data_IF_241136351856
#
_entry.id   IF_241136351856
#
_cell.length_a   1.000
_cell.length_b   1.000
_cell.length_c   1.000
_cell.angle_alpha   90.00
_cell.angle_beta   90.00
_cell.angle_gamma   90.00
#
_symmetry.space_group_name_H-M   'P 1'
#
loop_
_entity.id
_entity.type
_entity.pdbx_description
1 polymer ?
#
# COMPACT_ATOMS: atom_id res chain seq x y z
N UNK A 1 -21.73 41.34 8.24
CA UNK A 1 -22.11 40.04 9.10
C UNK A 1 -20.99 39.56 9.75
N UNK A 2 -21.12 40.02 11.45
CA UNK A 2 -19.48 39.36 12.10
C UNK A 2 -19.78 37.99 12.11
N UNK A 3 -18.51 37.47 11.90
CA UNK A 3 -18.50 36.15 12.48
C UNK A 3 -18.62 35.92 13.89
N UNK A 4 -19.31 35.61 14.63
CA UNK A 4 -19.95 35.29 15.90
C UNK A 4 -18.80 33.99 16.60
N UNK A 5 -17.99 34.27 17.26
CA UNK A 5 -16.83 33.11 17.20
C UNK A 5 -17.43 32.56 18.51
N UNK A 6 -16.80 31.01 18.10
CA UNK A 6 -17.63 29.87 18.72
C UNK A 6 -16.91 29.68 20.52
N UNK A 7 -17.77 29.42 21.19
CA UNK A 7 -17.38 29.24 22.65
C UNK A 7 -16.43 27.79 22.90
N UNK A 8 -15.60 27.79 23.50
CA UNK A 8 -14.77 26.80 24.34
C UNK A 8 -15.47 25.87 24.47
N UNK A 9 -16.71 25.95 25.64
CA UNK A 9 -17.73 24.74 25.66
C UNK A 9 -18.32 24.37 24.73
N UNK A 10 -18.01 25.17 23.65
CA UNK A 10 -19.03 24.59 22.61
C UNK A 10 -18.28 24.16 21.64
N UNK A 11 -17.56 24.57 21.11
CA UNK A 11 -16.47 23.37 20.55
C UNK A 11 -15.47 22.71 20.93
N UNK A 12 -15.25 22.09 22.38
CA UNK A 12 -15.40 20.32 23.01
C UNK A 12 -16.38 19.82 22.80
N UNK A 13 -17.93 20.00 23.24
CA UNK A 13 -18.79 19.36 22.88
C UNK A 13 -19.17 19.37 21.47
N UNK A 14 -18.40 19.86 20.77
CA UNK A 14 -18.66 19.28 19.15
C UNK A 14 -17.24 18.42 18.67
N UNK A 15 -16.80 18.55 19.55
CA UNK A 15 -15.64 17.86 19.08
C UNK A 15 -15.08 16.23 19.79
N UNK A 16 -15.94 16.49 20.95
CA UNK A 16 -16.58 15.09 21.86
C UNK A 16 -17.54 14.81 20.69
N UNK A 17 -19.14 15.23 20.57
CA UNK A 17 -19.88 14.47 19.49
C UNK A 17 -19.32 13.60 18.67
N UNK A 18 -18.04 14.49 17.96
CA UNK A 18 -17.94 13.76 16.63
C UNK A 18 -16.85 12.69 16.86
N UNK A 19 -16.32 12.29 17.76
CA UNK A 19 -15.42 11.35 18.27
C UNK A 19 -16.31 10.37 18.54
N UNK A 20 -17.73 10.45 19.31
CA UNK A 20 -18.67 9.67 19.46
C UNK A 20 -19.45 8.97 18.40
N UNK A 21 -19.42 10.37 17.46
CA UNK A 21 -20.24 9.49 16.07
C UNK A 21 -19.05 8.75 15.70
N UNK A 22 -17.64 8.83 15.32
CA UNK A 22 -16.36 8.20 14.83
C UNK A 22 -16.71 6.33 15.64
N UNK A 23 -16.77 6.59 16.91
CA UNK A 23 -17.19 5.41 17.89
C UNK A 23 -18.34 4.67 17.47
N UNK A 24 -19.37 5.36 16.95
CA UNK A 24 -20.69 4.69 16.45
C UNK A 24 -20.68 3.98 15.15
N UNK A 25 -19.67 4.73 14.53
CA UNK A 25 -19.65 4.09 13.34
C UNK A 25 -18.74 2.99 12.75
N UNK A 26 -17.74 2.94 14.16
CA UNK A 26 -16.95 1.69 14.14
C UNK A 26 -17.68 0.39 14.60
N UNK A 27 -18.42 0.46 15.56
CA UNK A 27 -19.83 -0.01 16.32
C UNK A 27 -18.81 -0.78 17.28
N UNK A 28 -17.95 -1.03 17.56
CA UNK A 28 -17.17 -1.90 18.39
C UNK A 28 -15.81 -1.21 19.34
N UNK A 29 -16.46 0.12 19.36
CA UNK A 29 -14.81 1.36 20.63
C UNK A 29 -15.94 2.40 20.88
N UNK A 30 -15.93 2.47 22.38
CA UNK A 30 -17.04 3.40 22.97
C UNK A 30 -15.72 4.55 23.55
N UNK A 31 -16.51 5.69 23.29
CA UNK A 31 -16.04 7.14 23.81
C UNK A 31 -16.39 7.52 25.40
N UNK A 32 -15.48 7.41 26.22
CA UNK A 32 -15.63 8.12 27.91
C UNK A 32 -14.81 9.24 27.78
N UNK A 33 -15.43 10.45 27.40
CA UNK A 33 -14.77 11.89 27.46
C UNK A 33 -16.30 12.56 28.10
N UNK A 34 -15.38 13.04 28.97
CA UNK A 34 -16.36 13.98 29.75
C UNK A 34 -15.49 15.53 29.94
N UNK A 35 -16.78 16.40 29.14
CA UNK A 35 -16.79 17.96 29.30
C UNK A 35 -16.52 18.67 30.31
N UNK A 36 -15.03 19.46 30.85
CA UNK A 36 -14.65 20.22 32.06
C UNK A 36 -14.34 19.14 32.57
N UNK A 37 -13.25 17.79 31.90
CA UNK A 37 -12.49 17.31 32.92
C UNK A 37 -11.52 17.79 33.01
N UNK A 38 -10.99 17.38 34.72
CA UNK A 38 -9.82 18.22 35.30
C UNK A 38 -8.64 17.42 34.81
N UNK A 39 -8.48 15.77 34.71
CA UNK A 39 -7.76 15.11 34.13
C UNK A 39 -6.37 16.19 34.06
N UNK A 40 -4.88 15.50 34.32
CA UNK A 40 -3.59 16.43 34.19
C UNK A 40 -3.75 16.74 32.98
N UNK A 41 -3.66 15.46 31.87
CA UNK A 41 -3.07 15.31 30.69
C UNK A 41 -4.07 14.93 29.69
N UNK A 42 -4.83 13.96 29.74
CA UNK A 42 -5.29 13.27 29.04
C UNK A 42 -7.02 14.05 29.30
N UNK A 43 -7.96 13.89 27.73
CA UNK A 43 -9.20 14.61 28.07
C UNK A 43 -10.07 13.37 27.60
N UNK A 44 -9.64 12.38 27.76
CA UNK A 44 -10.11 11.11 28.13
C UNK A 44 -10.20 9.55 27.86
N UNK A 45 -10.90 8.69 27.36
CA UNK A 45 -10.35 7.26 27.27
C UNK A 45 -11.34 6.65 26.13
N UNK A 46 -10.92 5.94 24.87
CA UNK A 46 -11.35 4.62 24.47
C UNK A 46 -11.48 3.57 24.66
N UNK A 47 -12.57 2.20 24.64
CA UNK A 47 -12.61 1.44 24.91
C UNK A 47 -12.83 0.60 23.76
N UNK A 48 -11.90 -0.29 23.71
CA UNK A 48 -11.37 -1.17 22.23
C UNK A 48 -12.39 -2.53 22.69
N UNK A 49 -12.77 -2.96 22.21
CA UNK A 49 -13.97 -4.34 22.17
C UNK A 49 -13.40 -5.18 20.96
N UNK A 50 -13.21 -6.42 21.14
CA UNK A 50 -13.11 -7.89 20.08
C UNK A 50 -14.54 -7.55 19.45
N UNK A 51 -14.55 -7.80 17.88
CA UNK A 51 -15.58 -8.48 17.08
C UNK A 51 -16.12 -9.13 16.96
N UNK A 52 -17.02 -9.68 17.16
CA UNK A 52 -17.95 -11.44 17.39
C UNK A 52 -18.08 -11.35 15.84
N UNK A 53 -16.78 -12.63 15.19
CA UNK A 53 -17.11 -13.29 13.44
C UNK A 53 -18.89 -13.29 13.53
N UNK A 54 -19.43 -13.47 14.67
CA UNK A 54 -20.60 -14.69 14.35
C UNK A 54 -21.68 -13.51 14.19
N UNK A 55 -21.76 -12.48 14.81
CA UNK A 55 -22.67 -11.33 15.09
C UNK A 55 -22.63 -10.37 13.89
N UNK A 56 -23.31 -11.03 12.72
CA UNK A 56 -22.70 -10.16 11.49
C UNK A 56 -24.24 -9.46 11.42
N UNK A 57 -24.88 -8.99 11.75
CA UNK A 57 -26.09 -7.99 11.51
C UNK A 57 -26.81 -7.46 12.30
N UNK A 58 -26.82 -7.60 13.77
CA UNK A 58 -27.40 -6.54 14.65
C UNK A 58 -26.94 -6.34 16.04
N UNK A 59 -26.58 -5.23 16.69
CA UNK A 59 -26.22 -4.77 17.39
C UNK A 59 -24.78 -5.46 18.46
N UNK A 60 -23.66 -4.97 18.00
CA UNK A 60 -22.41 -5.24 18.97
C UNK A 60 -22.74 -5.10 20.58
N UNK A 61 -23.39 -5.77 21.29
CA UNK A 61 -23.15 -5.70 22.84
C UNK A 61 -21.58 -5.86 22.68
N UNK A 62 -21.40 -4.11 23.82
CA UNK A 62 -20.03 -4.57 24.45
C UNK A 62 -19.90 -5.15 25.53
N UNK A 63 -19.88 -6.12 25.39
CA UNK A 63 -20.22 -6.33 26.83
C UNK A 63 -18.47 -6.72 27.53
N UNK A 64 -18.35 -6.75 28.93
CA UNK A 64 -17.24 -6.79 29.39
C UNK A 64 -16.22 -7.49 29.24
N UNK A 65 -16.45 -8.86 28.71
CA UNK A 65 -15.53 -10.39 28.77
C UNK A 65 -14.74 -9.97 27.66
N UNK A 66 -15.10 -8.68 26.34
CA UNK A 66 -14.83 -8.84 25.09
C UNK A 66 -13.54 -7.36 24.82
N UNK A 67 -13.86 -6.88 25.99
CA UNK A 67 -12.75 -5.70 26.15
C UNK A 67 -11.64 -5.99 25.91
N UNK A 68 -10.84 -5.45 24.93
CA UNK A 68 -9.65 -5.53 24.39
C UNK A 68 -8.62 -4.85 25.38
N UNK A 69 -8.91 -3.51 25.19
CA UNK A 69 -8.31 -2.26 25.90
C UNK A 69 -8.95 -1.06 26.24
N UNK A 70 -8.32 -0.33 27.22
CA UNK A 70 -8.58 0.97 27.73
C UNK A 70 -7.35 2.00 26.84
N UNK A 71 -7.64 2.81 25.98
CA UNK A 71 -6.28 3.46 25.36
C UNK A 71 -6.90 5.36 25.91
N UNK A 72 -5.77 5.51 26.40
CA UNK A 72 -5.89 7.06 26.95
C UNK A 72 -5.70 7.75 24.84
N UNK A 73 -6.61 9.08 25.16
CA UNK A 73 -6.75 9.99 24.39
C UNK A 73 -6.73 11.69 24.94
N UNK A 74 -6.24 12.36 24.04
CA UNK A 74 -6.26 13.72 23.75
C UNK A 74 -6.83 14.50 23.01
N UNK A 75 -7.96 15.25 23.25
CA UNK A 75 -9.13 15.74 22.66
C UNK A 75 -8.69 17.67 22.76
N UNK A 76 -8.68 18.28 21.15
CA UNK A 76 -7.95 19.78 21.31
C UNK A 76 -9.22 20.35 20.52
N UNK A 77 -10.00 21.26 20.37
CA UNK A 77 -10.98 21.65 19.56
C UNK A 77 -10.17 22.92 18.96
N UNK A 78 -10.56 23.15 17.97
CA UNK A 78 -9.43 24.98 16.89
C UNK A 78 -10.70 24.95 16.14
N UNK A 79 -10.96 26.66 15.95
CA UNK A 79 -12.01 26.99 15.45
C UNK A 79 -11.15 27.75 13.92
N UNK A 80 -11.43 27.49 12.91
CA UNK A 80 -11.01 27.73 11.97
C UNK A 80 -11.49 28.59 11.10
N UNK A 81 -10.42 29.60 10.31
CA UNK A 81 -11.64 29.99 9.40
C UNK A 81 -11.40 29.32 7.82
N UNK A 82 -10.27 28.29 7.58
CA UNK A 82 -10.85 27.49 6.53
C UNK A 82 -9.76 25.67 7.16
N UNK A 83 -10.52 24.84 7.15
CA UNK A 83 -10.18 24.03 7.16
C UNK A 83 -8.91 23.57 6.59
N UNK A 84 -7.91 22.42 7.43
CA UNK A 84 -6.79 22.79 6.74
C UNK A 84 -6.37 21.15 5.69
N UNK A 85 -5.56 21.06 4.98
CA UNK A 85 -5.12 20.35 4.11
C UNK A 85 -4.98 18.51 4.32
N UNK A 86 -4.34 17.84 3.86
CA UNK A 86 -3.98 16.21 4.95
C UNK A 86 -3.75 16.49 6.04
N UNK A 87 -2.46 17.36 6.23
CA UNK A 87 -1.68 17.25 7.01
C UNK A 87 -1.96 18.29 7.89
N UNK A 88 -1.56 18.94 9.10
CA UNK A 88 -1.43 19.92 9.47
C UNK A 88 -0.31 19.44 11.25
N UNK A 89 0.31 20.60 11.58
CA UNK A 89 0.97 20.40 13.04
C UNK A 89 0.00 20.62 14.09
N UNK A 90 0.73 20.27 15.00
CA UNK A 90 0.26 20.62 16.82
C UNK A 90 0.79 20.50 17.60
N UNK A 91 1.06 21.91 18.69
CA UNK A 91 2.07 22.23 19.29
C UNK A 91 1.80 21.54 20.60
N UNK A 92 2.44 20.30 21.62
CA UNK A 92 1.85 19.89 22.61
C UNK A 92 3.56 20.23 23.85
N UNK A 93 2.64 20.23 25.02
CA UNK A 93 3.43 20.73 26.00
C UNK A 93 4.54 19.78 25.95
N UNK A 94 6.39 19.95 27.14
CA UNK A 94 6.48 19.07 27.01
C UNK A 94 6.08 17.76 28.40
N UNK A 95 5.74 18.56 29.32
CA UNK A 95 5.55 17.76 30.55
C UNK A 95 4.64 16.77 30.38
N UNK A 96 3.47 17.38 29.26
CA UNK A 96 2.52 15.87 28.64
C UNK A 96 3.13 15.12 27.79
N UNK A 97 3.85 15.02 26.77
CA UNK A 97 4.97 14.04 26.15
C UNK A 97 5.34 13.45 27.24
N UNK A 98 6.08 13.72 28.06
CA UNK A 98 6.47 12.92 29.09
C UNK A 98 5.53 12.39 29.91
N UNK A 99 4.41 12.88 30.72
CA UNK A 99 3.54 12.16 31.14
C UNK A 99 2.44 10.68 29.97
N UNK A 100 2.45 11.34 28.84
CA UNK A 100 2.13 9.92 27.82
C UNK A 100 3.27 8.97 27.73
N UNK A 101 4.45 9.02 27.66
CA UNK A 101 5.30 8.32 27.70
C UNK A 101 5.43 7.11 28.72
N UNK A 102 5.20 8.29 30.11
CA UNK A 102 4.89 6.93 31.61
C UNK A 102 3.43 6.44 31.54
N UNK A 103 2.90 6.66 31.16
CA UNK A 103 1.73 5.93 30.58
C UNK A 103 1.36 5.48 29.78
N UNK A 104 2.29 4.44 29.24
CA UNK A 104 1.86 3.76 27.37
C UNK A 104 1.33 4.13 26.56
N UNK A 105 1.56 6.03 25.98
CA UNK A 105 1.14 6.70 24.97
C UNK A 105 -0.10 6.98 24.88
N UNK A 106 -0.66 7.83 23.66
CA UNK A 106 -2.20 8.42 23.67
C UNK A 106 -2.13 8.06 22.34
N UNK A 107 -3.55 8.56 22.14
CA UNK A 107 -4.27 8.82 20.77
C UNK A 107 -4.40 10.60 20.68
N UNK A 108 -3.31 11.91 20.28
CA UNK A 108 -4.05 12.94 19.78
C UNK A 108 -5.08 13.00 18.84
N UNK A 109 -6.13 13.35 19.07
CA UNK A 109 -7.32 13.96 18.22
C UNK A 109 -7.17 15.62 18.30
N UNK A 110 -7.09 16.12 17.48
CA UNK A 110 -7.32 17.53 17.18
C UNK A 110 -8.53 17.94 16.05
N UNK A 111 -9.41 18.35 16.24
CA UNK A 111 -10.45 19.08 15.93
C UNK A 111 -10.95 20.20 14.91
N UNK A 112 -10.52 20.38 13.98
CA UNK A 112 -10.74 21.88 12.97
C UNK A 112 -12.37 22.18 13.24
N UNK A 113 -13.14 23.16 13.37
CA UNK A 113 -14.51 23.57 13.61
C UNK A 113 -14.49 24.87 12.78
N UNK A 114 -15.26 24.63 11.47
CA UNK A 114 -15.24 25.67 10.69
C UNK A 114 -16.56 26.19 10.63
N UNK A 115 -17.19 25.51 10.96
CA UNK A 115 -19.06 25.55 11.16
C UNK A 115 -19.33 24.57 11.91
N UNK A 116 -20.72 24.23 12.90
CA UNK A 116 -21.38 23.25 12.92
C UNK A 116 -21.37 21.98 11.72
N UNK A 117 -21.50 22.02 10.63
CA UNK A 117 -21.33 21.22 9.76
C UNK A 117 -20.73 21.04 8.99
N UNK A 118 -18.91 22.11 9.16
CA UNK A 118 -17.83 21.76 8.54
C UNK A 118 -16.80 21.62 9.80
N UNK A 119 -16.34 20.32 9.89
CA UNK A 119 -15.44 19.58 11.01
C UNK A 119 -14.22 18.49 10.22
N UNK A 120 -13.64 18.55 10.52
CA UNK A 120 -12.51 17.69 9.90
C UNK A 120 -11.79 17.19 11.61
N UNK A 121 -11.66 16.15 11.18
CA UNK A 121 -10.52 15.50 12.58
C UNK A 121 -9.26 14.96 11.97
N UNK A 122 -8.56 15.31 13.00
CA UNK A 122 -7.01 15.01 12.66
C UNK A 122 -6.17 14.40 13.80
N UNK A 123 -5.70 13.21 13.71
CA UNK A 123 -4.91 12.60 14.55
C UNK A 123 -3.95 12.25 14.51
N UNK A 124 -2.50 11.52 15.62
CA UNK A 124 -1.34 10.59 15.40
C UNK A 124 -2.00 9.98 16.79
N UNK A 125 -1.08 8.90 16.44
CA UNK A 125 -0.57 7.85 17.53
C UNK A 125 0.52 8.35 18.10
N UNK A 126 0.34 8.24 19.67
CA UNK A 126 1.82 8.89 20.25
C UNK A 126 2.17 7.25 21.08
N UNK A 127 2.60 6.76 20.36
CA UNK A 127 3.33 5.03 20.57
C UNK A 127 4.92 6.13 21.84
N UNK A 128 4.80 4.67 22.81
CA UNK A 128 6.42 5.18 23.47
C UNK A 128 7.40 5.26 22.50
N UNK A 129 7.83 4.49 21.24
CA UNK A 129 8.82 4.98 20.64
C UNK A 129 8.79 6.25 19.92
N UNK A 130 7.18 6.73 19.72
CA UNK A 130 7.22 8.19 19.19
C UNK A 130 7.92 8.99 20.09
N UNK A 131 7.18 8.86 21.44
CA UNK A 131 7.48 9.58 22.65
C UNK A 131 8.87 9.32 22.72
N UNK A 132 9.71 8.40 23.23
CA UNK A 132 11.23 8.50 23.57
C UNK A 132 12.16 9.16 22.50
N UNK A 133 11.41 8.98 21.39
CA UNK A 133 12.23 10.15 20.21
C UNK A 133 11.62 11.32 20.07
N UNK A 134 11.00 12.03 20.29
CA UNK A 134 10.20 13.08 20.27
C UNK A 134 11.68 14.05 21.54
N UNK A 135 11.13 13.07 22.98
CA UNK A 135 11.90 13.41 23.78
C UNK A 135 13.61 13.58 23.91
N UNK A 136 14.17 12.46 23.59
CA UNK A 136 15.28 12.49 23.05
C UNK A 136 15.52 13.23 21.89
N UNK A 137 14.83 14.10 21.36
CA UNK A 137 15.68 14.95 20.28
C UNK A 137 15.83 16.58 20.90
N UNK A 138 14.39 16.83 21.69
CA UNK A 138 14.56 18.02 22.66
C UNK A 138 15.25 17.81 23.63
N UNK A 139 15.63 17.19 24.26
CA UNK A 139 16.86 16.97 25.33
C UNK A 139 18.29 16.88 24.71
N UNK A 140 18.29 16.75 24.04
CA UNK A 140 20.11 16.79 22.73
C UNK A 140 19.75 18.11 22.34
N UNK A 141 18.67 18.98 21.52
CA UNK A 141 18.38 19.88 20.77
C UNK A 141 18.44 20.93 22.05
N UNK A 142 17.53 21.37 22.69
CA UNK A 142 17.14 22.60 23.63
C UNK A 142 16.71 22.16 24.97
N UNK A 143 17.67 22.01 25.99
CA UNK A 143 16.97 21.74 27.71
C UNK A 143 15.70 22.03 28.23
N UNK A 144 15.44 23.06 27.53
CA UNK A 144 14.43 24.43 28.43
C UNK A 144 13.03 24.15 27.31
N UNK A 145 12.96 23.47 26.25
CA UNK A 145 12.13 23.70 25.21
C UNK A 145 10.71 23.06 26.02
N UNK A 146 10.22 23.81 26.32
CA UNK A 146 8.45 24.04 26.93
C UNK A 146 7.43 22.62 26.34
N UNK A 147 7.87 23.16 24.37
CA UNK A 147 6.63 22.44 23.52
C UNK A 147 7.54 22.25 22.66
N UNK A 148 6.68 21.30 21.85
CA UNK A 148 7.22 20.15 20.33
C UNK A 148 5.83 20.43 19.46
N UNK A 149 6.28 20.71 18.21
CA UNK A 149 5.16 20.27 17.43
C UNK A 149 5.40 18.82 16.67
N UNK A 150 4.24 18.09 16.67
CA UNK A 150 3.80 16.75 16.18
C UNK A 150 3.31 16.93 14.50
N UNK A 151 3.70 16.57 13.83
CA UNK A 151 2.79 16.69 12.37
C UNK A 151 1.06 15.47 12.69
N UNK A 152 0.27 16.18 12.52
CA UNK A 152 -0.63 15.03 12.74
C UNK A 152 -1.68 14.85 11.34
N UNK A 153 -2.77 13.55 10.44
CA UNK A 153 -2.79 13.52 9.56
C UNK A 153 -4.13 13.25 9.82
N UNK A 154 -5.03 13.96 8.43
CA UNK A 154 -6.50 14.15 8.33
C UNK A 154 -6.82 12.37 8.02
N UNK A 155 -7.75 12.65 9.22
CA UNK A 155 -9.07 11.24 9.50
C UNK A 155 -10.04 10.89 8.62
N UNK A 156 -9.98 10.31 7.90
CA UNK A 156 -11.12 9.90 6.86
C UNK A 156 -12.03 8.84 7.17
N UNK A 157 -13.20 9.32 7.86
CA UNK A 157 -14.04 8.42 8.48
C UNK A 157 -14.50 7.49 7.18
N UNK A 158 -14.30 7.13 6.00
CA UNK A 158 -14.85 6.56 4.91
C UNK A 158 -13.88 5.07 5.28
N UNK A 159 -14.26 3.69 4.61
CA UNK A 159 -13.81 2.64 4.98
C UNK A 159 -13.21 2.19 6.21
N UNK A 160 -14.12 2.70 7.23
CA UNK A 160 -14.00 2.45 8.88
C UNK A 160 -11.93 2.79 9.13
N UNK A 161 -11.49 3.67 8.56
CA UNK A 161 -10.53 4.45 9.27
C UNK A 161 -10.26 4.69 10.82
N UNK A 162 -11.31 5.11 11.18
CA UNK A 162 -10.86 5.24 12.59
C UNK A 162 -10.74 4.21 13.56
N UNK A 163 -11.71 3.40 13.44
CA UNK A 163 -11.50 1.65 13.88
C UNK A 163 -9.85 1.46 13.62
N UNK A 164 -9.41 1.51 11.88
CA UNK A 164 -8.59 1.02 11.96
C UNK A 164 -6.96 1.85 12.67
N UNK A 165 -7.59 2.99 13.15
CA UNK A 165 -6.40 3.96 13.56
C UNK A 165 -6.22 3.40 15.25
N UNK A 166 -7.22 2.80 15.89
CA UNK A 166 -7.50 2.63 17.59
C UNK A 166 -6.56 1.41 17.47
N UNK A 167 -7.31 0.39 16.16
CA UNK A 167 -6.43 -1.12 15.75
C UNK A 167 -4.85 -0.73 15.49
N UNK A 168 -4.92 0.04 15.26
CA UNK A 168 -3.33 0.11 14.58
C UNK A 168 -2.54 0.55 16.00
N UNK A 169 -3.28 1.39 16.89
CA UNK A 169 -2.69 1.78 18.36
C UNK A 169 -2.50 0.41 19.08
N UNK A 170 -3.64 -0.40 19.34
CA UNK A 170 -3.75 -1.25 20.06
C UNK A 170 -2.45 -2.52 19.60
N UNK A 171 -2.53 -2.92 18.58
CA UNK A 171 -1.26 -3.45 17.71
C UNK A 171 0.25 -3.38 18.41
N UNK A 172 0.38 -2.39 18.04
CA UNK A 172 1.92 -1.67 17.84
C UNK A 172 1.97 -1.68 19.55
N UNK A 173 1.11 -0.84 20.93
CA UNK A 173 1.25 -0.62 21.86
C UNK A 173 1.61 -2.20 23.10
N UNK A 174 1.12 -3.30 22.17
CA UNK A 174 1.78 -4.28 23.11
C UNK A 174 3.44 -4.99 23.08
N UNK A 175 3.69 -4.04 21.74
CA UNK A 175 4.90 -4.31 20.86
C UNK A 175 5.89 -3.50 21.62
N UNK A 176 5.55 -2.25 22.23
CA UNK A 176 6.60 -0.78 22.51
C UNK A 176 6.02 -1.06 24.26
N UNK A 177 6.01 -2.08 25.09
CA UNK A 177 6.10 -2.12 26.27
C UNK A 177 7.53 -1.36 26.68
N UNK A 178 8.00 -0.78 28.08
CA UNK A 178 9.04 0.19 28.08
C UNK A 178 9.92 -0.58 28.15
N UNK A 179 9.92 -1.81 28.31
CA UNK A 179 11.34 -2.97 28.41
C UNK A 179 11.95 -3.07 27.23
N UNK A 180 10.64 -3.25 26.23
CA UNK A 180 11.22 -3.62 24.72
C UNK A 180 11.81 -2.14 23.78
N UNK A 181 10.93 -1.15 24.31
CA UNK A 181 11.72 0.24 24.12
C UNK A 181 12.56 0.43 24.42
N UNK A 182 13.37 0.40 25.89
CA UNK A 182 14.90 0.47 26.20
C UNK A 182 15.74 -0.27 25.51
N UNK A 183 15.30 -1.83 24.84
CA UNK A 183 15.81 -2.85 23.96
C UNK A 183 15.48 -2.33 22.37
N UNK A 184 15.03 -0.99 22.02
CA UNK A 184 14.45 -0.17 20.97
C UNK A 184 16.28 -1.20 19.83
N UNK A 185 15.66 -1.59 18.48
CA UNK A 185 16.79 -1.72 17.77
C UNK A 185 17.42 -0.96 16.14
N UNK A 186 18.03 -0.60 16.02
CA UNK A 186 18.73 0.05 14.61
C UNK A 186 18.68 -1.03 13.64
N UNK A 187 17.77 -0.80 12.49
CA UNK A 187 17.60 -2.24 11.44
C UNK A 187 19.08 -1.33 10.47
N UNK A 188 19.93 -2.74 9.95
CA UNK A 188 20.63 -2.66 9.02
C UNK A 188 20.34 -3.72 7.95
N UNK A 189 20.83 -2.93 6.87
CA UNK A 189 20.60 -3.71 5.38
C UNK A 189 21.09 -5.41 5.61
N UNK A 190 21.44 -5.75 6.32
CA UNK A 190 21.58 -7.47 7.15
C UNK A 190 20.10 -7.72 7.84
N UNK A 191 19.20 -7.17 7.98
CA UNK A 191 18.06 -7.90 8.85
C UNK A 191 16.64 -7.92 7.47
N UNK A 192 16.90 -9.26 7.47
CA UNK A 192 16.55 -9.79 6.06
C UNK A 192 14.57 -10.44 5.90
N UNK A 193 14.12 -9.92 7.96
CA UNK A 193 12.85 -10.33 7.99
C UNK A 193 12.34 -8.73 9.04
N UNK A 194 11.66 -8.37 8.49
CA UNK A 194 11.18 -7.27 9.03
C UNK A 194 9.08 -7.28 9.32
N UNK A 195 9.07 -6.90 10.30
CA UNK A 195 7.39 -6.60 10.60
C UNK A 195 6.57 -5.37 10.43
N UNK A 196 6.04 -4.68 9.80
CA UNK A 196 5.57 -3.70 9.92
C UNK A 196 4.22 -3.52 9.96
N UNK A 197 3.56 -2.20 10.68
CA UNK A 197 2.10 -2.43 10.74
C UNK A 197 1.71 -1.33 9.95
N UNK A 198 0.90 -1.25 8.83
CA UNK A 198 0.20 -0.47 7.97
C UNK A 198 -1.85 -0.72 7.81
N UNK A 199 -1.87 -1.15 9.34
CA UNK A 199 -3.52 -0.76 9.66
C UNK A 199 -4.25 0.40 8.95
N UNK A 200 -3.39 1.52 10.19
CA UNK A 200 -3.97 2.85 9.76
C UNK A 200 -3.98 3.81 8.53
N UNK A 201 -2.86 2.75 7.63
CA UNK A 201 -2.78 2.83 6.28
C UNK A 201 -4.14 3.18 5.49
N UNK A 202 -4.95 4.26 5.60
CA UNK A 202 -6.32 4.35 4.09
C UNK A 202 -6.10 4.10 3.15
N UNK A 203 -5.14 4.52 2.43
CA UNK A 203 -5.09 4.74 0.65
C UNK A 203 -3.36 4.65 0.22
N UNK A 204 -2.76 4.37 -1.08
CA UNK A 204 -2.21 4.32 -1.48
C UNK A 204 -1.19 5.66 -1.50
N UNK A 205 -1.90 6.73 -0.97
CA UNK A 205 -0.90 7.90 -0.85
C UNK A 205 -0.23 7.97 0.19
N UNK A 206 -0.94 7.73 1.25
CA UNK A 206 -0.50 7.48 2.80
C UNK A 206 0.36 6.40 2.85
N UNK A 207 0.23 5.56 2.20
CA UNK A 207 1.32 4.25 2.44
C UNK A 207 2.62 4.67 2.15
N UNK A 208 2.63 5.82 0.80
CA UNK A 208 4.28 6.08 0.92
C UNK A 208 4.43 7.61 1.06
N UNK A 209 3.61 8.13 1.90
CA UNK A 209 3.97 9.55 2.17
C UNK A 209 3.62 9.26 4.01
N UNK A 210 3.47 8.53 4.44
CA UNK A 210 3.89 8.02 6.04
C UNK A 210 4.38 7.46 6.51
N UNK A 211 5.13 7.70 7.59
CA UNK A 211 6.31 6.56 8.29
C UNK A 211 5.35 5.66 9.02
N UNK A 212 5.51 4.33 9.31
CA UNK A 212 5.34 3.04 10.14
C UNK A 212 5.84 2.34 10.64
N UNK A 213 5.34 2.06 12.21
CA UNK A 213 5.78 0.94 12.82
C UNK A 213 6.71 0.02 12.71
N UNK A 214 7.99 -0.49 12.88
CA UNK A 214 8.82 -1.44 12.50
C UNK A 214 9.18 -2.66 13.38
N UNK A 215 9.38 -3.50 13.59
CA UNK A 215 9.62 -4.55 14.40
C UNK A 215 10.54 -5.69 13.87
N UNK A 216 11.74 -5.71 14.62
CA UNK A 216 12.35 -7.06 14.27
C UNK A 216 12.03 -8.63 14.88
N UNK A 217 11.15 -9.40 14.14
CA UNK A 217 11.25 -10.74 14.82
C UNK A 217 11.90 -11.25 15.89
N UNK A 218 12.29 -11.70 16.83
CA UNK A 218 13.17 -12.42 17.61
C UNK A 218 12.80 -13.92 17.97
N UNK A 219 12.98 -14.65 17.01
CA UNK A 219 12.45 -16.03 17.15
C UNK A 219 13.62 -17.06 18.31
N UNK A 220 12.82 -17.31 19.54
CA UNK A 220 13.50 -18.46 20.16
C UNK A 220 12.91 -19.85 20.18
N UNK A 221 13.80 -20.48 20.21
CA UNK A 221 13.28 -22.32 19.82
C UNK A 221 12.26 -22.92 20.43
N UNK A 222 11.95 -22.25 21.75
CA UNK A 222 10.72 -22.57 22.88
C UNK A 222 9.75 -21.73 22.73
N UNK A 223 9.59 -20.40 22.26
CA UNK A 223 8.85 -19.26 22.41
C UNK A 223 8.22 -18.45 21.47
N UNK A 224 7.31 -18.24 21.24
CA UNK A 224 6.55 -17.06 20.96
C UNK A 224 7.47 -15.92 20.26
N UNK A 225 7.43 -15.71 19.20
CA UNK A 225 7.93 -14.62 18.24
C UNK A 225 7.84 -13.87 19.00
N UNK A 226 8.60 -12.36 19.82
CA UNK A 226 8.93 -11.65 19.79
C UNK A 226 9.35 -10.28 19.14
N UNK A 227 8.48 -9.49 19.32
CA UNK A 227 8.80 -8.24 17.97
C UNK A 227 9.29 -7.12 18.79
N UNK A 228 10.64 -7.01 18.62
CA UNK A 228 11.65 -5.99 19.30
C UNK A 228 11.57 -4.56 18.41
N UNK A 229 10.72 -3.35 18.96
CA UNK A 229 10.75 -2.22 17.83
C UNK A 229 11.87 -1.74 17.60
N UNK A 230 11.99 -1.00 16.43
CA UNK A 230 12.88 -0.36 15.75
C UNK A 230 12.90 1.22 16.20
N UNK A 231 14.37 0.97 16.41
CA UNK A 231 14.60 3.25 16.74
C UNK A 231 13.82 3.71 15.62
N UNK A 232 13.87 3.71 14.75
CA UNK A 232 13.17 4.40 13.64
C UNK A 232 12.14 3.90 12.44
N UNK A 233 10.94 4.99 12.64
CA UNK A 233 10.05 4.14 11.63
C UNK A 233 10.42 4.25 10.43
N UNK A 234 9.50 3.39 9.55
CA UNK A 234 9.89 3.27 8.16
C UNK A 234 9.27 3.81 7.52
N UNK A 235 9.87 4.64 6.25
CA UNK A 235 9.04 5.29 5.27
C UNK A 235 9.22 4.16 4.08
N UNK A 236 7.79 3.41 3.31
CA UNK A 236 7.73 2.86 2.48
C UNK A 236 8.31 3.24 0.81
N UNK A 237 9.29 2.76 -0.05
CA UNK A 237 9.27 3.74 -1.05
C UNK A 237 9.39 2.90 -2.50
N UNK A 238 8.97 1.74 -2.00
CA UNK A 238 8.85 0.60 -3.34
C UNK A 238 7.75 -0.38 -2.70
N UNK A 239 6.90 -1.28 -3.33
CA UNK A 239 6.03 -2.65 -3.33
C UNK A 239 6.16 -3.10 -3.92
N UNK A 240 6.77 -4.35 -4.17
CA UNK A 240 7.01 -5.29 -5.27
C UNK A 240 5.76 -6.40 -4.82
N UNK A 241 5.08 -6.71 -5.71
CA UNK A 241 4.18 -7.92 -5.67
C UNK A 241 4.53 -8.75 -6.88
N UNK A 242 4.48 -10.25 -6.49
CA UNK A 242 4.84 -11.10 -7.81
C UNK A 242 4.01 -12.40 -7.35
N UNK A 243 2.97 -12.71 -8.47
CA UNK A 243 1.82 -13.39 -8.31
C UNK A 243 1.43 -14.18 -9.77
N UNK A 244 0.50 -15.08 -9.65
CA UNK A 244 -0.11 -15.56 -10.96
C UNK A 244 -1.14 -15.32 -11.00
N UNK A 245 -1.81 -14.65 -12.19
CA UNK A 245 -2.81 -14.47 -12.29
C UNK A 245 -3.42 -14.55 -13.75
N UNK A 246 -5.09 -14.58 -13.77
CA UNK A 246 -5.79 -14.86 -15.17
C UNK A 246 -5.59 -13.26 -16.00
N UNK A 247 -5.37 -13.60 -16.78
CA UNK A 247 -5.24 -11.93 -17.87
C UNK A 247 -7.10 -12.49 -18.72
N UNK A 248 -7.68 -11.21 -18.90
CA UNK A 248 -8.89 -11.12 -19.32
C UNK A 248 -9.18 -10.46 -20.92
N UNK A 249 -9.16 -10.76 -21.35
CA UNK A 249 -9.07 -9.61 -22.95
C UNK A 249 -10.18 -10.51 -23.60
N UNK A 250 -11.28 -9.41 -23.56
CA UNK A 250 -12.61 -9.51 -24.36
C UNK A 250 -13.39 -10.78 -24.06
N UNK A 251 -13.04 -11.43 -24.57
CA UNK A 251 -13.67 -13.01 -24.73
C UNK A 251 -12.68 -14.32 -24.58
N UNK A 252 -11.20 -13.81 -24.73
CA UNK A 252 -10.15 -14.65 -24.74
C UNK A 252 -9.83 -14.91 -23.04
N UNK A 253 -9.18 -15.73 -22.53
CA UNK A 253 -8.57 -15.88 -20.95
C UNK A 253 -7.02 -16.64 -21.35
N UNK A 254 -5.97 -15.81 -20.71
CA UNK A 254 -5.01 -16.41 -20.78
C UNK A 254 -4.59 -16.50 -19.06
N UNK A 255 -4.93 -17.92 -18.60
CA UNK A 255 -4.02 -18.11 -17.80
C UNK A 255 -2.51 -18.64 -16.95
N UNK A 256 -2.60 -18.84 -16.11
CA UNK A 256 -1.66 -19.01 -14.96
C UNK A 256 -0.79 -17.94 -15.74
N UNK A 257 -0.55 -16.93 -16.10
CA UNK A 257 0.43 -15.98 -16.25
C UNK A 257 1.15 -15.37 -15.23
N UNK A 258 2.66 -15.27 -15.12
CA UNK A 258 3.31 -14.19 -13.99
C UNK A 258 2.70 -12.72 -13.85
N UNK A 259 2.61 -12.34 -13.07
CA UNK A 259 2.38 -10.90 -12.86
C UNK A 259 3.25 -10.31 -11.64
N UNK A 260 3.96 -9.55 -12.25
CA UNK A 260 4.84 -8.35 -10.97
C UNK A 260 4.36 -6.90 -11.10
N UNK A 261 3.72 -6.04 -10.18
CA UNK A 261 3.35 -4.57 -9.76
C UNK A 261 4.25 -4.77 -9.03
N UNK A 262 5.03 -3.66 -9.51
CA UNK A 262 5.91 -2.55 -8.56
C UNK A 262 5.09 -1.03 -8.21
N UNK A 263 4.53 -1.16 -7.00
CA UNK A 263 4.19 0.45 -6.98
C UNK A 263 4.90 1.39 -6.02
N UNK A 264 5.07 2.84 -6.55
CA UNK A 264 5.65 3.35 -5.60
C UNK A 264 4.75 5.14 -5.96
N UNK A 265 5.49 5.91 -5.52
CA UNK A 265 4.65 7.39 -5.21
C UNK A 265 3.84 7.56 -6.48
N UNK A 266 4.75 7.63 -7.42
CA UNK A 266 4.23 8.23 -8.83
C UNK A 266 3.82 7.03 -9.61
N UNK A 267 4.49 6.12 -9.75
CA UNK A 267 4.34 5.00 -10.82
C UNK A 267 3.79 3.63 -10.29
N UNK A 268 3.02 2.95 -11.38
CA UNK A 268 2.35 1.77 -10.75
C UNK A 268 2.98 1.14 -12.17
N UNK A 269 4.48 0.20 -11.85
CA UNK A 269 4.61 -0.82 -13.31
C UNK A 269 4.20 -2.13 -13.33
N UNK A 270 3.54 -2.55 -13.81
CA UNK A 270 3.17 -3.80 -14.08
C UNK A 270 4.07 -4.58 -15.00
N UNK A 271 4.32 -6.01 -14.82
CA UNK A 271 4.94 -6.53 -15.89
C UNK A 271 4.35 -8.31 -15.72
N UNK A 272 3.76 -8.60 -17.10
CA UNK A 272 3.12 -9.93 -17.03
C UNK A 272 4.12 -10.14 -18.17
N UNK A 273 3.96 -11.92 -17.73
CA UNK A 273 5.74 -12.97 -18.27
C UNK A 273 6.87 -12.79 -18.51
N UNK A 274 7.19 -11.48 -17.59
CA UNK A 274 8.53 -10.73 -18.35
C UNK A 274 8.98 -10.18 -19.53
N UNK A 275 7.78 -10.24 -20.09
CA UNK A 275 7.41 -9.98 -21.79
C UNK A 275 6.84 -8.68 -22.26
N UNK A 276 5.57 -8.50 -21.29
CA UNK A 276 4.76 -7.18 -21.21
C UNK A 276 4.92 -6.22 -20.66
N UNK A 277 5.48 -5.10 -20.45
CA UNK A 277 5.60 -4.29 -19.78
C UNK A 277 5.00 -3.29 -19.45
N UNK A 278 3.78 -2.97 -18.44
CA UNK A 278 3.05 -1.58 -18.71
C UNK A 278 3.62 -0.78 -17.38
N UNK A 279 3.71 0.84 -18.03
CA UNK A 279 3.99 1.76 -17.20
C UNK A 279 2.88 2.69 -17.09
N UNK A 280 1.82 2.56 -15.41
CA UNK A 280 0.83 3.61 -14.94
C UNK A 280 1.47 4.78 -14.49
N UNK A 281 1.43 6.11 -15.28
CA UNK A 281 1.75 7.18 -14.55
C UNK A 281 0.50 7.79 -13.56
N UNK A 282 0.43 7.94 -12.52
CA UNK A 282 -0.66 8.39 -11.91
C UNK A 282 0.01 9.50 -11.21
N UNK A 283 -0.32 10.92 -11.55
CA UNK A 283 -0.34 11.73 -10.50
C UNK A 283 -0.83 11.79 -9.48
N UNK A 284 -0.42 11.43 -7.87
CA UNK A 284 -1.15 11.03 -7.00
C UNK A 284 -1.43 12.65 -6.50
N UNK A 285 -2.19 13.74 -7.58
CA UNK A 285 -2.77 15.07 -7.13
C UNK A 285 -4.50 14.82 -6.23
N UNK A 286 -4.53 15.13 -5.02
CA UNK A 286 -5.59 15.01 -4.70
C UNK A 286 -6.68 15.82 -5.29
N UNK A 287 -6.91 16.40 -6.04
CA UNK A 287 -8.10 17.42 -6.58
C UNK A 287 -8.45 16.79 -8.10
N UNK A 288 -7.15 15.64 -8.59
CA UNK A 288 -7.71 15.13 -9.93
C UNK A 288 -7.56 13.66 -10.03
N UNK A 289 -9.01 13.02 -9.52
CA UNK A 289 -9.58 11.93 -9.51
C UNK A 289 -9.37 11.62 -11.05
N UNK A 290 -9.84 12.49 -12.10
CA UNK A 290 -10.25 12.40 -13.38
C UNK A 290 -8.87 13.12 -14.26
N UNK A 291 -7.93 12.94 -14.14
CA UNK A 291 -7.11 13.48 -15.10
C UNK A 291 -6.58 12.51 -15.55
N UNK A 292 -5.85 11.78 -16.87
CA UNK A 292 -5.51 10.89 -17.68
C UNK A 292 -4.70 10.03 -16.93
N UNK A 293 -4.79 8.84 -16.92
CA UNK A 293 -4.08 7.96 -16.65
C UNK A 293 -3.12 8.08 -17.77
N UNK A 294 -1.51 8.45 -17.92
CA UNK A 294 -0.62 8.49 -18.92
C UNK A 294 0.00 6.66 -19.00
N UNK A 295 -0.22 5.93 -19.42
CA UNK A 295 -0.16 4.11 -19.59
C UNK A 295 0.56 3.90 -21.03
N UNK A 296 1.92 4.24 -20.46
CA UNK A 296 3.04 3.58 -21.82
C UNK A 296 3.02 1.95 -21.50
N UNK A 297 3.23 1.66 -22.55
CA UNK A 297 3.79 0.36 -22.45
C UNK A 297 4.60 -0.01 -23.50
N UNK A 298 6.06 -1.16 -23.15
CA UNK A 298 6.73 -1.66 -23.87
C UNK A 298 7.04 -2.93 -24.13
N UNK A 299 7.52 -3.68 -24.70
CA UNK A 299 7.35 -5.52 -24.91
C UNK A 299 9.49 -5.67 -25.25
N UNK A 300 9.63 -6.49 -24.06
CA UNK A 300 10.85 -7.09 -23.86
C UNK A 300 11.24 -8.20 -24.75
N UNK A 301 12.64 -8.26 -25.45
CA UNK A 301 13.06 -9.56 -25.81
C UNK A 301 12.15 -10.91 -25.44
N UNK A 302 12.58 -12.05 -26.73
CA UNK A 302 11.79 -13.46 -26.63
C UNK A 302 12.90 -13.66 -24.97
N UNK A 303 11.82 -14.91 -24.26
CA UNK A 303 12.43 -15.47 -23.28
C UNK A 303 11.27 -16.56 -23.12
N UNK A 304 12.22 -17.26 -22.17
CA UNK A 304 11.36 -18.98 -22.16
C UNK A 304 11.47 -19.68 -23.14
N UNK A 305 10.21 -20.78 -23.54
CA UNK A 305 9.90 -21.48 -24.27
C UNK A 305 9.54 -20.93 -25.08
N UNK A 306 9.82 -21.74 -26.65
CA UNK A 306 9.02 -20.94 -28.38
C UNK A 306 7.25 -20.90 -27.73
N UNK A 307 7.33 -22.15 -27.20
CA UNK A 307 5.56 -22.19 -26.86
C UNK A 307 4.69 -21.01 -25.85
N UNK A 308 5.42 -20.59 -24.78
CA UNK A 308 5.41 -19.64 -23.83
C UNK A 308 5.58 -18.36 -24.39
N UNK A 309 6.43 -17.89 -25.41
CA UNK A 309 6.58 -16.86 -25.98
C UNK A 309 5.77 -16.58 -27.49
N UNK A 310 5.10 -17.79 -28.04
CA UNK A 310 3.78 -17.78 -28.92
C UNK A 310 2.62 -17.33 -28.26
N UNK A 311 2.35 -17.75 -27.21
CA UNK A 311 0.94 -17.61 -26.31
C UNK A 311 1.50 -15.91 -25.68
N UNK A 312 2.60 -15.49 -25.25
CA UNK A 312 2.79 -14.17 -25.47
C UNK A 312 2.44 -13.04 -26.02
N UNK A 313 2.41 -13.74 -27.60
CA UNK A 313 2.84 -12.52 -28.76
C UNK A 313 0.98 -12.91 -29.16
N UNK A 314 0.23 -13.77 -28.99
CA UNK A 314 -1.09 -13.79 -29.12
C UNK A 314 -1.72 -13.30 -28.29
N UNK A 315 -1.10 -13.21 -26.67
CA UNK A 315 -1.55 -12.03 -25.98
C UNK A 315 -1.72 -10.74 -25.75
N UNK A 316 -0.49 -10.33 -26.98
CA UNK A 316 -0.30 -9.09 -26.93
C UNK A 316 -1.46 -9.07 -28.62
N UNK A 317 -1.47 -9.91 -29.43
CA UNK A 317 -2.40 -9.23 -30.28
C UNK A 317 -3.49 -8.94 -29.60
N UNK A 318 -4.17 -10.01 -29.33
CA UNK A 318 -5.55 -9.57 -28.45
C UNK A 318 -5.62 -8.36 -27.84
N UNK A 319 -4.50 -7.98 -27.30
CA UNK A 319 -4.33 -6.37 -26.75
C UNK A 319 -4.24 -5.16 -27.42
N UNK A 320 -3.24 -5.71 -28.59
CA UNK A 320 -3.59 -4.43 -29.78
C UNK A 320 -4.59 -4.33 -30.11
N UNK A 321 -5.28 -5.32 -30.18
CA UNK A 321 -6.88 -5.76 -31.16
C UNK A 321 -7.88 -4.89 -30.56
N UNK A 322 -7.71 -4.51 -29.67
CA UNK A 322 -9.01 -4.52 -28.82
C UNK A 322 -8.66 -3.37 -27.37
N UNK A 323 -6.88 -3.03 -27.47
CA UNK A 323 -6.50 -1.57 -26.76
C UNK A 323 -7.19 -1.72 -25.04
N UNK A 324 -7.52 -2.79 -24.97
CA UNK A 324 -8.44 -2.92 -22.81
C UNK A 324 -7.61 -4.59 -22.43
N UNK A 325 -7.74 -4.45 -21.17
CA UNK A 325 -7.10 -5.61 -20.88
C UNK A 325 -7.58 -5.38 -19.53
N UNK A 326 -7.95 -6.40 -19.17
CA UNK A 326 -8.66 -6.79 -17.67
C UNK A 326 -8.00 -8.09 -16.89
N UNK A 327 -7.60 -7.59 -15.71
CA UNK A 327 -6.42 -7.85 -14.58
C UNK A 327 -6.76 -8.56 -13.90
N UNK A 328 -7.51 -9.81 -12.89
CA UNK A 328 -7.79 -10.02 -12.05
C UNK A 328 -6.65 -10.29 -11.06
N UNK A 329 -6.86 -9.32 -10.07
CA UNK A 329 -5.65 -9.82 -8.75
C UNK A 329 -6.11 -10.40 -7.38
N UNK A 330 -5.82 -11.50 -7.19
CA UNK A 330 -5.98 -12.14 -5.66
C UNK A 330 -6.42 -11.65 -4.17
N UNK A 331 -6.32 -10.49 -4.62
CA UNK A 331 -6.82 -9.65 -2.84
C UNK A 331 -8.14 -9.31 -2.67
N UNK A 332 -9.06 -10.29 -2.71
CA UNK A 332 -10.67 -10.14 -1.88
C UNK A 332 -11.18 -10.07 -3.64
N UNK A 333 -12.54 -10.69 -3.36
CA UNK A 333 -13.77 -10.55 -3.98
C UNK A 333 -13.57 -9.15 -5.13
N UNK A 334 -13.27 -9.46 -6.72
CA UNK A 334 -13.33 -8.92 -7.20
C UNK A 334 -12.96 -7.58 -7.67
N UNK A 335 -11.17 -7.48 -7.28
CA UNK A 335 -10.52 -6.20 -8.03
C UNK A 335 -10.41 -6.70 -9.49
N UNK A 336 -10.75 -6.32 -10.38
CA UNK A 336 -10.22 -6.43 -11.65
C UNK A 336 -9.63 -4.94 -12.16
N UNK A 337 -8.58 -5.11 -12.80
CA UNK A 337 -7.65 -3.53 -13.25
C UNK A 337 -8.36 -3.94 -14.39
N UNK A 338 -9.31 -2.60 -15.12
CA UNK A 338 -9.15 -1.75 -16.42
C UNK A 338 -8.25 -0.88 -17.15
N UNK A 339 -7.29 -1.60 -17.58
CA UNK A 339 -6.11 -0.84 -18.65
C UNK A 339 -6.87 -0.17 -20.37
N UNK A 340 -6.97 1.11 -20.27
CA UNK A 340 -7.30 1.69 -21.83
C UNK A 340 -5.77 1.99 -22.41
N UNK A 341 -5.35 0.66 -23.08
CA UNK A 341 -4.28 1.33 -24.14
C UNK A 341 -4.47 2.36 -25.24
N UNK A 342 -4.23 3.40 -25.10
CA UNK A 342 -3.74 4.47 -25.92
C UNK A 342 -3.15 4.41 -27.40
N UNK A 343 -1.82 3.98 -26.94
CA UNK A 343 -0.35 3.28 -27.61
C UNK A 343 0.22 2.27 -27.65
N UNK A 344 0.13 1.78 -28.99
CA UNK A 344 1.02 0.41 -29.10
C UNK A 344 2.18 0.77 -29.67
N UNK A 345 3.45 -0.35 -29.32
CA UNK A 345 4.82 -0.29 -29.45
C UNK A 345 5.49 -1.12 -30.68
N UNK A 346 4.41 -1.38 -31.19
CA UNK A 346 4.43 -2.24 -32.57
C UNK A 346 3.86 -1.72 -33.41
N UNK A 347 3.72 -2.44 -35.16
CA UNK A 347 2.30 -2.62 -35.95
C UNK A 347 2.13 -3.74 -35.95
N UNK A 348 0.53 -3.93 -36.64
CA UNK A 348 0.28 -5.14 -36.19
C UNK A 348 0.29 -6.30 -36.99
N UNK A 349 0.87 -5.65 -38.31
CA UNK A 349 1.43 -6.54 -39.08
C UNK A 349 2.63 -7.15 -38.68
N UNK A 350 3.76 -6.45 -38.38
CA UNK A 350 5.35 -7.05 -37.25
C UNK A 350 4.84 -8.22 -36.77
N UNK A 351 3.75 -7.83 -35.98
CA UNK A 351 3.40 -9.08 -34.58
C UNK A 351 2.90 -10.10 -35.57
N UNK A 352 1.78 -10.09 -36.34
CA UNK A 352 1.04 -11.59 -37.05
C UNK A 352 2.69 -12.21 -37.68
N UNK A 353 3.64 -10.96 -38.25
CA UNK A 353 4.40 -11.87 -39.10
C UNK A 353 5.45 -12.90 -38.01
N UNK A 354 5.70 -11.97 -36.79
CA UNK A 354 6.17 -12.80 -35.73
C UNK A 354 5.75 -13.95 -35.33
N UNK A 355 4.41 -13.52 -35.10
CA UNK A 355 3.13 -15.12 -34.50
C UNK A 355 3.62 -16.09 -36.06
N UNK A 356 3.43 -16.11 -37.12
CA UNK A 356 3.88 -17.13 -38.07
C UNK A 356 5.40 -17.53 -38.38
N UNK A 357 6.24 -16.66 -37.77
CA UNK A 357 7.60 -17.11 -37.42
C UNK A 357 7.63 -18.34 -36.27
N UNK A 358 7.19 -17.72 -34.98
CA UNK A 358 7.14 -18.56 -33.82
C UNK A 358 5.95 -20.08 -33.95
N UNK A 359 5.64 -20.08 -34.84
CA UNK A 359 4.87 -20.96 -35.06
C UNK A 359 5.04 -22.19 -35.96
N UNK A 360 6.01 -21.57 -37.06
CA UNK A 360 6.96 -22.38 -38.35
C UNK A 360 8.07 -22.46 -36.94
N UNK A 361 8.54 -22.15 -36.37
CA UNK A 361 9.84 -22.34 -35.14
C UNK A 361 9.36 -23.81 -34.55
N UNK A 362 8.20 -23.79 -34.09
CA UNK A 362 7.93 -24.20 -33.10
C UNK A 362 7.53 -25.86 -33.87
N UNK A 363 6.70 -25.60 -35.19
CA UNK A 363 7.10 -26.91 -36.15
C UNK A 363 8.30 -27.27 -36.43
N UNK A 364 9.45 -26.63 -36.87
CA UNK A 364 10.08 -27.17 -36.66
C UNK A 364 11.03 -27.95 -35.97
N UNK A 365 10.86 -27.70 -34.63
CA UNK A 365 11.21 -28.37 -33.51
C UNK A 365 10.89 -29.49 -33.61
N UNK A 366 9.38 -29.40 -33.47
CA UNK A 366 8.61 -30.66 -33.32
C UNK A 366 9.92 -31.52 -34.28
N UNK A 367 9.25 -31.43 -35.61
CA UNK A 367 9.56 -32.22 -37.01
C UNK A 367 11.16 -32.56 -36.64
N UNK A 368 12.43 -32.24 -35.57
CA UNK A 368 13.17 -32.61 -35.32
C UNK A 368 13.17 -32.97 -34.02
N UNK A 369 12.01 -33.49 -33.09
CA UNK A 369 12.15 -34.47 -32.10
C UNK A 369 12.42 -33.17 -31.17
N UNK A 370 12.49 -32.25 -31.11
CA UNK A 370 13.47 -31.67 -29.83
C UNK A 370 12.25 -30.99 -29.06
N UNK A 371 12.29 -31.38 -28.01
CA UNK A 371 11.65 -30.93 -26.40
C UNK A 371 11.40 -29.62 -26.54
N UNK A 372 10.50 -28.87 -26.09
CA UNK A 372 10.22 -27.30 -26.01
C UNK A 372 11.13 -26.68 -24.44
N UNK A 373 11.51 -27.49 -23.43
CA UNK A 373 12.02 -27.05 -22.37
C UNK A 373 13.48 -27.41 -22.61
N UNK A 374 13.90 -27.75 -23.63
CA UNK A 374 15.71 -27.89 -24.04
C UNK A 374 15.98 -26.74 -25.04
N UNK A 375 14.96 -25.83 -25.52
CA UNK A 375 15.48 -24.37 -26.26
C UNK A 375 14.45 -23.48 -25.71
N UNK A 376 15.34 -22.74 -25.10
CA UNK A 376 15.25 -21.49 -24.44
C UNK A 376 15.63 -20.06 -25.42
N UNK A 377 14.53 -19.14 -25.44
CA UNK A 377 14.75 -18.42 -26.05
C UNK A 377 15.88 -17.15 -25.95
N UNK A 378 16.71 -17.40 -24.53
CA UNK A 378 17.18 -16.30 -23.75
C UNK A 378 18.21 -16.37 -24.32
N UNK A 379 18.66 -14.88 -24.43
CA UNK A 379 19.61 -14.25 -25.37
C UNK A 379 20.13 -14.73 -26.38
N UNK A 380 18.73 -15.19 -26.97
CA UNK A 380 19.38 -15.29 -28.49
C UNK A 380 19.40 -14.12 -29.46
N UNK A 381 20.94 -14.40 -29.94
CA UNK A 381 21.65 -13.36 -31.28
C UNK A 381 20.58 -13.43 -32.40
N UNK A 382 20.70 -11.99 -33.10
CA UNK A 382 19.71 -12.03 -34.38
C UNK A 382 20.62 -12.96 -35.58
N UNK A 383 21.61 -13.10 -35.41
CA UNK A 383 22.35 -14.23 -36.38
C UNK A 383 21.69 -15.90 -35.87
N UNK A 384 21.12 -16.12 -34.75
CA UNK A 384 20.81 -17.36 -34.47
C UNK A 384 19.16 -17.23 -35.05
N UNK A 385 18.37 -16.23 -34.69
CA UNK A 385 17.05 -15.75 -35.60
C UNK A 385 17.44 -16.22 -37.43
N UNK A 386 18.04 -15.68 -37.62
CA UNK A 386 18.69 -16.06 -39.16
C UNK A 386 18.79 -17.63 -39.85
N UNK A 387 19.50 -17.83 -38.68
CA UNK A 387 19.66 -19.63 -38.75
C UNK A 387 18.73 -20.59 -38.66
N UNK A 388 17.78 -20.21 -37.61
CA UNK A 388 16.12 -20.42 -37.74
C UNK A 388 15.30 -20.90 -38.81
N UNK A 389 15.33 -19.20 -39.76
CA UNK A 389 14.61 -18.64 -40.28
C UNK A 389 15.33 -19.80 -41.71
N UNK A 390 16.40 -19.77 -41.85
CA UNK A 390 17.25 -20.68 -43.01
C UNK A 390 16.36 -22.22 -42.61
N UNK A 391 16.25 -22.94 -41.65
CA UNK A 391 16.06 -24.23 -41.39
C UNK A 391 14.69 -24.06 -41.46
N UNK A 392 13.44 -23.39 -41.44
CA UNK A 392 12.50 -23.11 -41.46
C UNK A 392 12.06 -23.18 -42.59
N UNK A 393 12.88 -22.80 -43.40
CA UNK A 393 12.92 -22.21 -45.23
C UNK A 393 13.30 -23.65 -45.95
N UNK A 394 14.35 -24.45 -45.40
CA UNK A 394 14.29 -26.10 -45.84
C UNK A 394 13.32 -26.77 -45.52
N UNK A 395 12.90 -26.85 -44.07
CA UNK A 395 12.32 -28.17 -43.31
C UNK A 395 11.00 -27.79 -43.42
N UNK A 396 10.38 -26.69 -43.55
CA UNK A 396 9.09 -26.40 -43.47
C UNK A 396 8.50 -25.48 -44.74
N UNK A 397 9.40 -24.76 -45.62
CA UNK A 397 9.31 -24.59 -46.66
C UNK A 397 9.45 -25.23 -48.25
N UNK A 398 10.47 -26.00 -47.94
CA UNK A 398 10.85 -26.93 -48.85
C UNK A 398 11.92 -26.06 -49.97
N UNK A 399 11.91 -25.15 -49.46
CA UNK A 399 12.92 -24.70 -49.96
C UNK A 399 14.64 -25.09 -50.63
N UNK A 400 14.28 -25.42 -51.86
CA UNK A 400 16.38 -25.54 -52.00
C UNK A 400 17.33 -24.47 -51.89
N UNK A 401 17.87 -24.40 -50.78
CA UNK A 401 19.31 -23.38 -50.46
C UNK A 401 20.71 -23.76 -51.57
N UNK A 402 21.03 -22.89 -52.09
CA UNK A 402 22.17 -22.49 -52.96
C UNK A 402 23.33 -22.23 -52.23
N UNK A 403 24.18 -23.38 -52.04
CA UNK A 403 25.72 -22.68 -50.94
C UNK A 403 25.63 -21.50 -51.92
N UNK A 404 26.19 -20.13 -51.44
CA UNK A 404 27.08 -19.21 -52.01
C UNK A 404 28.36 -19.75 -51.81
N UNK A 405 29.01 -20.13 -53.68
CA UNK A 405 30.50 -19.99 -53.07
C UNK A 405 30.78 -18.78 -53.00
N UNK A 406 32.09 -19.03 -51.95
CA UNK A 406 32.78 -17.54 -51.83
C UNK A 406 33.65 -17.79 -53.16
N UNK A 407 33.81 -16.92 -53.81
CA UNK A 407 35.31 -16.18 -54.41
C UNK A 407 35.76 -16.13 -54.00
#
# INVERSE_FOLDING_TARGET
>A
MGTSKISNIHKENLSIAEIQKLCAIAGNIEANIQSNDKTPSWDGELFLYEKNKIEKENCLDNKKENLLRKINIQLKANEVKKLSGKKRTFSMDVSDLRNYYNNEGVILFVVEIKSVNKIKVYYRNLLPVDLINILNEIDRTKKNQLTKSVELYELRPENNHFERIVNSFYRNINKQTKNLVDKQIELSERDKEISIDIAEIDNRYDLFNRSVYAYKPLKHEDLDTIDLPCVNKLYLKELNTKTIVDIFIKNNIYKNNEYISTVNKTNHKITINNFIVIYIYRILDEKLINKSIDINFTIKEPSGTVDSHLNNLKMLLDIFKHKKVLIKEFSTKDELIDLDLKTMPCEEKDLIENILFFEDFKNLLEMLEIKQENFLLDNMSQEDYGKINTLISIFINNKTIKKKEYE
#
